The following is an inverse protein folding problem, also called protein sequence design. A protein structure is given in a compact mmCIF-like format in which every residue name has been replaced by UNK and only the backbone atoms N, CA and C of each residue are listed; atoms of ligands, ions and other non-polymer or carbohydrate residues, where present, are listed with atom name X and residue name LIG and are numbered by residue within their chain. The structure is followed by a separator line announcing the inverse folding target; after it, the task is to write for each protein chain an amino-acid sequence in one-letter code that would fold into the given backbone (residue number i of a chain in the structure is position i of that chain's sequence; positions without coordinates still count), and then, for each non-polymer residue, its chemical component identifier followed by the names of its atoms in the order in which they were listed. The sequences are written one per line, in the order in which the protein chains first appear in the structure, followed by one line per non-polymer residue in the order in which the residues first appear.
data_IF_374046290132
#
_entry.id   IF_374046290132
#
_cell.length_a   1.000
_cell.length_b   1.000
_cell.length_c   1.000
_cell.angle_alpha   90.00
_cell.angle_beta   90.00
_cell.angle_gamma   90.00
#
_symmetry.space_group_name_H-M   'P 1'
#
loop_
_entity.id
_entity.type
_entity.pdbx_description
1 polymer ?
#
# COMPACT_ATOMS: atom_id res chain seq x y z
N UNK A 1 -5.62 -2.98 -6.99
CA UNK A 1 -4.64 -2.32 -6.78
C UNK A 1 -3.67 -2.92 -7.45
N UNK A 2 -2.22 -2.37 -7.92
CA UNK A 2 -0.90 -2.78 -7.93
C UNK A 2 0.05 -1.95 -7.88
N UNK A 3 0.91 -2.38 -7.34
CA UNK A 3 1.83 -1.18 -6.47
C UNK A 3 3.04 -1.05 -7.54
N UNK A 4 3.84 -2.73 -7.49
CA UNK A 4 4.92 -2.97 -7.82
C UNK A 4 5.37 -2.40 -9.76
N UNK A 5 5.99 -1.50 -9.51
CA UNK A 5 5.85 -1.24 -11.19
C UNK A 5 7.28 -1.83 -11.72
N UNK A 6 8.20 -2.78 -11.34
CA UNK A 6 9.00 -3.37 -11.79
C UNK A 6 8.43 -4.50 -12.74
N UNK A 7 6.81 -5.63 -12.06
CA UNK A 7 6.79 -6.43 -12.65
C UNK A 7 5.46 -5.96 -13.74
N UNK A 8 4.77 -4.48 -13.12
CA UNK A 8 4.01 -4.21 -14.31
C UNK A 8 4.52 -4.20 -15.39
N UNK A 9 5.41 -2.63 -15.37
CA UNK A 9 6.02 -2.43 -16.89
C UNK A 9 6.84 -3.36 -17.53
N UNK A 10 7.02 -4.83 -16.64
CA UNK A 10 8.01 -5.89 -17.23
C UNK A 10 6.55 -6.13 -18.38
N UNK A 11 5.45 -6.55 -17.78
CA UNK A 11 4.54 -7.39 -18.08
C UNK A 11 3.42 -5.96 -19.77
N UNK A 12 3.84 -5.04 -18.95
CA UNK A 12 3.45 -4.08 -20.26
C UNK A 12 4.06 -3.71 -21.36
N UNK A 13 5.61 -3.91 -21.55
CA UNK A 13 6.09 -4.31 -22.65
C UNK A 13 5.84 -4.89 -23.30
N UNK A 14 5.11 -6.65 -23.06
CA UNK A 14 4.56 -7.11 -23.95
C UNK A 14 3.43 -7.35 -24.24
N UNK A 15 2.71 -6.63 -24.02
CA UNK A 15 1.62 -6.33 -24.22
C UNK A 15 1.13 -6.16 -25.74
N UNK A 16 -0.22 -5.92 -26.20
CA UNK A 16 -0.42 -5.85 -27.52
C UNK A 16 -1.18 -4.45 -27.53
N UNK A 17 -1.45 -3.67 -28.42
CA UNK A 17 -2.16 -2.47 -28.16
C UNK A 17 -3.67 -2.52 -27.57
N UNK A 18 -4.56 -3.51 -28.16
CA UNK A 18 -5.72 -3.71 -27.77
C UNK A 18 -5.58 -3.81 -25.95
N UNK A 19 -4.81 -4.09 -25.71
CA UNK A 19 -4.73 -5.06 -23.97
C UNK A 19 -4.12 -3.65 -23.29
N UNK A 20 -3.37 -2.96 -23.68
CA UNK A 20 -2.38 -1.43 -23.26
C UNK A 20 -3.84 -0.61 -23.19
N UNK A 21 -4.85 -0.54 -24.53
CA UNK A 21 -6.18 0.24 -24.75
C UNK A 21 -7.23 -0.20 -23.30
N UNK A 22 -7.15 -1.28 -23.44
CA UNK A 22 -8.00 -1.66 -22.25
C UNK A 22 -7.62 -1.24 -20.86
N UNK A 23 -6.37 -1.82 -20.65
CA UNK A 23 -5.45 -0.94 -19.36
C UNK A 23 -6.15 0.26 -19.26
N UNK A 24 -5.79 1.37 -20.14
CA UNK A 24 -5.65 2.81 -19.86
C UNK A 24 -7.36 3.12 -19.59
N UNK A 25 -8.08 2.21 -19.83
CA UNK A 25 -9.41 2.22 -19.90
C UNK A 25 -9.93 1.85 -17.87
N UNK A 26 -9.32 0.80 -17.60
CA UNK A 26 -9.33 0.49 -16.28
C UNK A 26 -9.18 1.31 -15.29
N UNK A 27 -7.63 1.79 -15.77
CA UNK A 27 -6.93 3.04 -14.56
C UNK A 27 -8.11 4.28 -14.69
N UNK A 28 -8.72 4.52 -15.99
CA UNK A 28 -9.13 5.72 -15.66
C UNK A 28 -10.75 5.30 -15.60
N UNK A 29 -11.03 4.34 -15.59
CA UNK A 29 -12.42 4.21 -14.58
C UNK A 29 -12.23 4.07 -12.80
N UNK A 30 -11.28 3.82 -12.96
CA UNK A 30 -10.74 3.39 -11.47
C UNK A 30 -10.98 1.53 -11.16
N UNK A 31 -11.16 1.17 -11.56
CA UNK A 31 -11.37 -0.29 -11.70
C UNK A 31 -10.10 -1.20 -11.55
N UNK A 32 -8.51 -0.49 -11.91
CA UNK A 32 -7.60 -0.77 -11.68
C UNK A 32 -6.40 0.13 -11.07
N UNK A 33 -6.59 0.50 -10.09
CA UNK A 33 -5.79 1.29 -9.23
C UNK A 33 -4.58 1.15 -8.98
N UNK A 34 -4.01 2.28 -9.51
CA UNK A 34 -2.10 2.70 -9.82
C UNK A 34 -1.95 3.76 -9.19
N UNK A 35 -2.84 4.15 -8.07
CA UNK A 35 -2.01 5.50 -7.02
C UNK A 35 -1.46 5.19 -5.97
N UNK A 36 -1.43 3.92 -5.77
CA UNK A 36 -0.77 3.22 -4.30
C UNK A 36 0.10 2.81 -4.89
N UNK A 37 1.16 3.16 -4.02
CA UNK A 37 3.17 3.14 -3.81
C UNK A 37 3.40 3.49 -5.08
N UNK A 38 3.51 2.60 -6.29
CA UNK A 38 3.72 3.09 -7.50
C UNK A 38 5.24 3.18 -7.68
N UNK A 39 6.49 3.03 -6.74
CA UNK A 39 7.67 3.15 -7.21
C UNK A 39 8.20 1.57 -7.79
N UNK A 40 9.49 1.10 -7.93
CA UNK A 40 9.86 0.38 -8.76
C UNK A 40 9.45 -1.01 -7.98
N UNK A 41 9.74 -0.72 -6.57
CA UNK A 41 9.51 -1.89 -5.23
C UNK A 41 9.22 -1.21 -4.43
N UNK A 42 8.44 -2.45 -3.53
CA UNK A 42 8.28 -1.81 -2.19
C UNK A 42 9.85 -1.56 -1.15
N UNK A 43 9.95 -0.76 -0.99
CA UNK A 43 11.59 -1.09 -0.50
C UNK A 43 11.74 -1.05 0.44
N UNK A 44 13.16 -2.03 1.64
CA UNK A 44 13.11 -1.88 2.72
C UNK A 44 13.16 -0.27 2.92
N UNK A 45 12.80 -0.16 4.44
CA UNK A 45 13.38 0.85 5.31
C UNK A 45 14.86 1.22 6.14
N UNK A 46 15.08 -0.01 6.93
CA UNK A 46 16.29 0.12 7.65
C UNK A 46 17.59 0.15 6.87
N UNK A 47 17.77 -0.87 5.48
CA UNK A 47 19.16 -0.54 5.40
C UNK A 47 19.25 0.41 3.69
N UNK A 48 18.44 0.63 2.76
CA UNK A 48 18.83 1.63 1.57
C UNK A 48 19.15 3.15 2.43
N UNK A 49 20.10 3.86 1.26
CA UNK A 49 20.17 4.98 2.00
C UNK A 49 18.64 5.81 1.02
N UNK A 50 18.55 6.82 1.76
CA UNK A 50 17.40 7.77 0.97
C UNK A 50 16.96 7.78 -0.29
N UNK A 51 18.85 8.10 -1.11
CA UNK A 51 18.69 8.49 -2.37
C UNK A 51 18.55 6.94 -3.31
N UNK A 52 18.42 5.77 -2.95
CA UNK A 52 17.95 4.77 -3.68
C UNK A 52 16.27 4.68 -3.40
N UNK A 53 16.06 4.98 -2.05
CA UNK A 53 14.48 4.97 -2.23
C UNK A 53 13.60 6.28 -3.12
N UNK A 54 14.31 7.44 -3.10
CA UNK A 54 13.83 8.18 -4.25
C UNK A 54 14.15 8.09 -5.68
N UNK A 55 15.15 7.13 -6.13
CA UNK A 55 15.68 7.07 -7.33
C UNK A 55 14.50 6.03 -7.52
N UNK A 56 14.06 4.80 -7.17
CA UNK A 56 13.59 3.71 -7.28
C UNK A 56 11.74 4.43 -7.49
N UNK A 57 11.72 4.99 -6.37
CA UNK A 57 10.32 6.05 -6.37
C UNK A 57 9.82 6.31 -7.80
N UNK A 58 10.92 7.44 -8.27
CA UNK A 58 11.12 8.10 -9.18
C UNK A 58 10.77 8.01 -10.55
N UNK A 59 11.80 6.46 -10.60
CA UNK A 59 11.77 5.59 -11.72
C UNK A 59 10.37 5.18 -12.25
N UNK A 60 9.39 4.74 -11.34
CA UNK A 60 7.87 4.25 -11.26
C UNK A 60 7.27 4.90 -11.43
N UNK A 61 7.54 6.18 -10.52
CA UNK A 61 6.22 7.20 -10.36
C UNK A 61 6.09 7.88 -12.36
N UNK A 62 7.21 8.17 -12.65
CA UNK A 62 7.77 9.27 -13.89
C UNK A 62 6.90 8.04 -15.07
N UNK A 63 7.06 6.35 -15.17
CA UNK A 63 6.35 5.80 -15.74
C UNK A 63 4.78 5.61 -15.73
N UNK A 64 4.11 5.53 -14.33
CA UNK A 64 2.73 5.58 -14.55
C UNK A 64 1.83 7.33 -14.96
N UNK A 65 3.07 8.49 -14.62
CA UNK A 65 2.50 9.51 -15.18
C UNK A 65 2.49 9.75 -16.46
N UNK A 66 3.52 9.59 -17.55
CA UNK A 66 4.07 9.24 -18.81
C UNK A 66 2.25 8.88 -19.38
N UNK A 67 2.28 7.13 -18.72
CA UNK A 67 1.51 6.03 -19.74
C UNK A 67 -0.28 6.14 -19.55
N UNK A 68 -0.42 6.79 -18.02
CA UNK A 68 -1.47 6.52 -17.50
C UNK A 68 -1.84 8.10 -17.28
N UNK A 69 -0.75 9.19 -17.11
CA UNK A 69 -1.75 10.56 -16.13
C UNK A 69 -1.74 10.18 -14.94
N UNK A 70 -0.78 8.83 -13.80
CA UNK A 70 -1.68 8.75 -13.22
C UNK A 70 -0.05 9.35 -11.40
N UNK A 71 -0.50 10.11 -10.64
CA UNK A 71 0.55 10.35 -9.51
C UNK A 71 -0.17 9.79 -8.57
N UNK A 72 0.73 8.91 -8.01
CA UNK A 72 0.21 8.00 -6.82
C UNK A 72 0.46 9.45 -5.66
N UNK A 73 -0.79 8.89 -4.75
CA UNK A 73 -1.20 9.80 -3.44
C UNK A 73 -0.93 9.11 -2.45
N UNK A 74 -1.28 7.22 -2.43
CA UNK A 74 -1.39 6.62 -1.12
C UNK A 74 0.00 5.72 -0.81
N UNK A 75 1.10 5.99 0.24
CA UNK A 75 1.83 4.85 0.49
C UNK A 75 1.53 3.52 0.88
N UNK A 76 1.98 2.54 0.29
CA UNK A 76 1.57 1.46 0.28
C UNK A 76 2.97 0.15 0.72
N UNK A 77 3.07 0.16 2.10
CA UNK A 77 4.22 -0.55 3.10
C UNK A 77 4.07 -1.36 3.53
N UNK A 78 3.68 -2.56 3.03
CA UNK A 78 2.37 -3.64 3.79
C UNK A 78 4.34 -4.68 4.70
N UNK A 79 5.14 -4.87 3.82
CA UNK A 79 5.85 -6.17 4.26
C UNK A 79 7.68 -5.39 4.57
N UNK A 80 7.72 -4.15 4.64
CA UNK A 80 9.09 -3.91 5.68
C UNK A 80 9.12 -4.39 6.36
N UNK A 81 10.62 -4.62 7.72
CA UNK A 81 10.47 -5.03 8.65
C UNK A 81 10.29 -4.08 9.82
N UNK A 82 9.55 -3.35 9.82
CA UNK A 82 9.69 -1.89 10.65
C UNK A 82 9.59 -0.50 10.07
N UNK A 83 9.33 0.81 10.41
CA UNK A 83 9.22 1.89 9.48
C UNK A 83 10.18 2.82 9.92
N UNK A 84 10.80 3.72 8.86
CA UNK A 84 11.66 4.66 9.20
C UNK A 84 10.85 5.96 9.40
N UNK A 85 11.33 7.00 9.92
CA UNK A 85 10.59 8.34 9.53
C UNK A 85 10.78 8.92 8.33
N UNK A 86 12.49 8.88 7.80
CA UNK A 86 12.32 8.77 6.32
C UNK A 86 11.39 8.29 5.07
N UNK A 87 10.45 7.04 5.13
CA UNK A 87 9.18 7.21 4.78
C UNK A 87 8.14 8.18 4.72
N UNK A 88 7.62 8.28 6.29
CA UNK A 88 6.93 8.91 6.21
C UNK A 88 6.91 10.39 6.94
N UNK A 89 8.11 11.11 6.48
CA UNK A 89 8.08 12.32 6.02
C UNK A 89 8.46 12.75 4.71
N UNK A 90 9.21 12.43 4.39
CA UNK A 90 10.08 12.60 3.15
C UNK A 90 9.46 11.61 1.87
N UNK A 91 9.65 10.23 1.87
CA UNK A 91 8.62 9.81 0.84
C UNK A 91 6.79 9.56 1.08
N UNK A 92 6.53 10.25 1.55
CA UNK A 92 5.18 10.32 2.19
C UNK A 92 4.56 11.79 2.11
N UNK A 93 4.69 12.54 3.21
CA UNK A 93 4.52 13.92 3.37
C UNK A 93 4.97 14.74 2.18
N UNK A 94 6.08 14.77 2.32
CA UNK A 94 7.16 15.52 1.00
C UNK A 94 6.91 15.08 -0.15
N UNK A 95 6.04 14.47 -0.71
CA UNK A 95 5.94 14.30 -1.72
C UNK A 95 4.36 14.36 -2.11
N UNK A 96 3.82 14.54 -1.19
CA UNK A 96 2.71 15.15 -0.99
C UNK A 96 1.57 13.74 -1.09
N UNK A 97 1.48 12.67 -0.76
CA UNK A 97 0.70 11.74 -0.05
C UNK A 97 0.14 11.73 0.67
N UNK A 98 -1.66 11.61 1.03
CA UNK A 98 -2.55 11.49 1.63
C UNK A 98 -2.86 10.68 2.92
N UNK A 99 -1.99 9.51 3.05
CA UNK A 99 -1.44 8.64 3.40
C UNK A 99 -0.86 7.60 3.22
N UNK A 100 -0.05 6.62 4.87
CA UNK A 100 1.10 5.71 4.45
C UNK A 100 0.07 4.41 4.83
N UNK A 101 0.02 3.10 4.44
CA UNK A 101 -0.42 2.23 4.85
C UNK A 101 0.38 1.00 5.54
N UNK A 102 0.74 0.12 6.67
CA UNK A 102 1.64 -0.56 6.38
C UNK A 102 0.88 -1.75 7.69
N UNK A 103 1.87 -3.02 7.18
CA UNK A 103 1.39 -3.70 8.52
C UNK A 103 2.24 -4.26 9.71
N UNK A 104 3.51 -3.94 9.52
CA UNK A 104 4.43 -4.55 10.57
C UNK A 104 5.01 -3.48 11.85
N UNK A 105 4.63 -3.46 12.83
CA UNK A 105 5.13 -2.91 13.93
C UNK A 105 5.20 -3.82 15.25
N UNK A 106 6.19 -3.07 16.07
CA UNK A 106 6.24 -3.69 17.18
C UNK A 106 5.05 -4.42 18.21
N UNK A 107 5.28 -5.63 18.38
CA UNK A 107 3.82 -6.45 18.34
C UNK A 107 3.27 -5.77 20.01
N UNK A 108 3.82 -4.88 21.28
CA UNK A 108 3.54 -4.12 22.28
C UNK A 108 2.83 -3.10 21.54
N UNK A 109 3.46 -2.31 20.58
CA UNK A 109 2.72 -1.20 20.15
C UNK A 109 1.48 -1.37 19.45
N UNK A 110 1.37 -2.55 18.55
CA UNK A 110 0.18 -3.14 18.35
C UNK A 110 -1.05 -3.99 19.13
N UNK A 111 -0.70 -3.98 20.13
CA UNK A 111 -1.49 -4.42 21.43
C UNK A 111 -1.63 -3.41 22.19
N UNK A 112 -1.01 -1.54 22.25
CA UNK A 112 -1.37 -0.77 22.72
C UNK A 112 -2.69 -0.38 22.15
N UNK A 113 -1.73 0.13 20.90
CA UNK A 113 -3.43 0.57 19.61
C UNK A 113 -4.44 -0.36 19.82
N UNK A 114 -4.47 -1.16 19.73
CA UNK A 114 -5.45 -2.32 19.59
C UNK A 114 -6.48 -2.18 20.73
N UNK A 115 -5.77 -1.94 22.02
CA UNK A 115 -6.79 -1.71 23.29
C UNK A 115 -7.34 -0.26 23.10
N UNK A 116 -6.84 0.83 22.45
CA UNK A 116 -6.67 2.15 22.48
C UNK A 116 -8.11 2.50 21.99
N UNK A 117 -8.34 1.72 20.51
CA UNK A 117 -9.75 1.73 19.75
C UNK A 117 -9.87 2.71 19.09
N UNK A 118 -9.37 3.46 18.62
CA UNK A 118 -9.54 4.95 17.61
C UNK A 118 -9.85 4.82 16.63
N UNK A 119 -10.84 3.47 16.39
CA UNK A 119 -11.05 3.26 14.77
C UNK A 119 -12.67 3.97 14.53
N UNK A 120 -13.12 4.73 13.59
CA UNK A 120 -13.96 5.52 13.37
C UNK A 120 -14.76 4.30 11.89
N UNK A 121 -15.94 4.80 11.58
CA UNK A 121 -17.00 3.71 11.36
C UNK A 121 -16.30 3.05 9.54
N UNK A 122 -15.70 3.14 9.76
CA UNK A 122 -14.83 2.50 7.77
C UNK A 122 -13.69 1.69 8.17
N UNK A 123 -13.43 0.85 7.72
CA UNK A 123 -12.80 -0.60 7.89
C UNK A 123 -12.55 -0.97 6.63
N UNK A 124 -10.62 -1.22 5.97
CA UNK A 124 -10.37 -1.26 4.78
C UNK A 124 -9.87 -2.44 5.23
N UNK A 125 -10.25 -3.61 4.12
CA UNK A 125 -9.78 -5.09 4.29
C UNK A 125 -9.34 -5.28 2.97
N UNK A 126 -8.04 -5.18 3.29
CA UNK A 126 -6.83 -5.85 1.87
C UNK A 126 -6.97 -7.08 1.40
N UNK A 127 -7.84 -7.48 0.29
CA UNK A 127 -8.44 -8.35 0.24
C UNK A 127 -7.31 -9.31 -0.68
N UNK A 128 -6.52 -10.12 0.08
CA UNK A 128 -5.47 -10.86 -1.06
C UNK A 128 -3.92 -11.24 0.32
N UNK A 129 -3.35 -11.49 -0.51
CA UNK A 129 -1.76 -12.39 0.05
C UNK A 129 -0.79 -12.48 -1.01
N UNK A 130 -0.04 -13.02 -0.85
CA UNK A 130 1.60 -13.27 -1.40
C UNK A 130 1.11 -14.14 -2.74
N UNK A 131 1.31 -13.67 -3.45
CA UNK A 131 1.34 -14.03 -4.97
C UNK A 131 -0.81 -14.76 -5.17
N UNK A 132 -1.51 -14.01 -4.73
CA UNK A 132 -2.83 -14.32 -4.85
C UNK A 132 -3.19 -13.83 -6.65
N UNK A 133 -4.64 -13.77 -6.84
CA UNK A 133 -5.03 -13.44 -8.21
C UNK A 133 -4.30 -14.18 -9.14
N UNK A 134 -3.84 -15.22 -9.65
CA UNK A 134 -3.40 -15.70 -10.57
C UNK A 134 -5.06 -16.44 -11.58
N UNK A 135 -5.92 -16.74 -10.61
CA UNK A 135 -7.15 -16.87 -11.08
C UNK A 135 -7.83 -15.93 -10.84
N UNK A 136 -8.13 -14.25 -10.75
CA UNK A 136 -8.98 -13.54 -10.67
C UNK A 136 -10.12 -13.47 -10.62
N UNK A 137 -10.79 -14.13 -11.44
CA UNK A 137 -12.23 -14.82 -11.77
C UNK A 137 -12.74 -15.31 -10.72
N UNK A 138 -12.07 -16.25 -10.03
CA UNK A 138 -12.54 -17.07 -8.80
C UNK A 138 -12.45 -16.12 -7.38
N UNK A 139 -11.63 -15.23 -7.30
CA UNK A 139 -11.48 -14.47 -6.14
C UNK A 139 -12.69 -13.11 -6.41
N UNK A 140 -12.82 -12.33 -7.69
CA UNK A 140 -14.24 -11.88 -7.78
C UNK A 140 -15.42 -12.52 -7.59
N UNK A 141 -15.57 -14.00 -8.31
CA UNK A 141 -17.06 -14.36 -7.78
C UNK A 141 -17.29 -14.76 -6.23
N UNK A 142 -16.33 -15.01 -5.52
CA UNK A 142 -16.63 -15.17 -4.11
C UNK A 142 -16.96 -13.63 -3.19
N UNK A 143 -16.31 -12.85 -4.16
CA UNK A 143 -16.49 -11.33 -3.38
C UNK A 143 -18.03 -10.74 -3.44
N UNK A 144 -18.23 -10.97 -5.37
CA UNK A 144 -19.49 -10.72 -5.33
C UNK A 144 -20.62 -11.01 -4.23
N UNK A 145 -20.15 -12.78 -4.10
CA UNK A 145 -21.15 -12.91 -3.19
C UNK A 145 -21.43 -12.36 -1.49
N UNK A 146 -19.75 -12.18 -1.21
CA UNK A 146 -19.99 -11.74 0.40
C UNK A 146 -20.49 -10.25 -0.03
N UNK A 147 -20.51 -9.75 -0.83
CA UNK A 147 -20.75 -8.24 -1.24
C UNK A 147 -22.61 -8.40 -0.82
N UNK A 148 -23.12 -9.28 -1.81
CA UNK A 148 -24.82 -9.14 -2.37
C UNK A 148 -25.05 -10.05 -0.82
N UNK A 149 -24.65 -10.66 -0.25
CA UNK A 149 -25.58 -11.73 0.74
C UNK A 149 -25.24 -10.44 2.02
N UNK A 150 -23.98 -9.99 2.13
CA UNK A 150 -23.65 -8.70 3.22
C UNK A 150 -24.45 -7.73 3.51
N UNK A 151 -24.73 -6.91 2.10
CA UNK A 151 -25.93 -6.14 2.13
C UNK A 151 -27.14 -6.37 2.15
N UNK A 152 -27.17 -7.21 1.90
CA UNK A 152 -29.04 -7.94 1.87
C UNK A 152 -28.99 -8.15 2.98
N UNK A 153 -28.39 -8.47 4.10
CA UNK A 153 -28.76 -8.49 5.81
C UNK A 153 -28.54 -7.11 6.53
N UNK A 154 -27.56 -6.30 5.73
CA UNK A 154 -27.95 -4.96 6.46
C UNK A 154 -27.67 -4.38 7.62
N UNK A 155 -26.71 -5.37 8.28
CA UNK A 155 -25.96 -5.03 9.49
C UNK A 155 -24.69 -3.66 9.35
N UNK A 156 -23.98 -4.72 7.64
CA UNK A 156 -22.71 -3.97 7.42
C UNK A 156 -23.01 -2.94 5.96
N UNK A 157 -22.21 -2.55 5.53
CA UNK A 157 -22.02 -2.00 4.12
C UNK A 157 -20.90 -2.35 3.34
N UNK A 158 -21.02 -3.44 2.61
CA UNK A 158 -19.52 -3.69 1.89
C UNK A 158 -19.41 -3.37 0.21
N UNK A 159 -18.66 -3.13 0.22
CA UNK A 159 -18.52 -2.57 -1.53
C UNK A 159 -16.85 -2.98 -1.86
N UNK A 160 -16.51 -2.66 -3.21
CA UNK A 160 -15.27 -2.58 -3.39
C UNK A 160 -14.60 -1.39 -3.77
N UNK A 161 -13.61 -0.95 -3.17
CA UNK A 161 -13.07 0.32 -2.48
C UNK A 161 -11.16 -0.04 -2.91
N UNK A 162 -10.68 1.27 -3.17
CA UNK A 162 -9.61 1.63 -3.23
C UNK A 162 -8.82 2.09 -2.27
N UNK A 163 -7.80 2.28 -1.94
CA UNK A 163 -6.86 3.08 -0.91
C UNK A 163 -7.73 4.43 -0.98
N UNK A 164 -6.89 5.26 -1.46
CA UNK A 164 -7.81 6.42 -2.22
C UNK A 164 -9.32 6.71 -1.57
N UNK A 165 -9.61 5.76 -1.99
CA UNK A 165 -11.45 6.58 -1.69
C UNK A 165 -11.44 6.26 0.11
N UNK A 166 -10.67 5.34 0.51
CA UNK A 166 -11.04 4.83 2.30
C UNK A 166 -10.47 6.05 2.48
N UNK A 167 -8.91 6.62 2.10
CA UNK A 167 -8.35 7.36 2.65
C UNK A 167 -9.41 8.99 3.06
N UNK A 168 -10.16 8.96 1.45
CA UNK A 168 -10.59 10.27 1.79
C UNK A 168 -11.89 10.13 2.45
N UNK A 169 -12.75 8.93 2.85
CA UNK A 169 -13.62 8.71 3.30
C UNK A 169 -13.39 9.06 4.99
N UNK A 170 -12.22 8.65 5.43
CA UNK A 170 -11.50 8.47 6.76
C UNK A 170 -11.06 10.14 7.11
N UNK A 171 -10.69 10.77 6.06
CA UNK A 171 -10.20 12.22 6.49
C UNK A 171 -11.36 13.05 6.51
N UNK A 172 -12.84 12.69 5.81
CA UNK A 172 -13.89 13.12 5.93
C UNK A 172 -14.43 13.18 7.49
N UNK A 173 -14.28 12.14 8.06
CA UNK A 173 -14.71 12.00 9.24
C UNK A 173 -14.25 12.60 10.52
N UNK A 174 -14.77 13.69 10.75
CA UNK A 174 -15.08 14.51 11.68
C UNK A 174 -14.69 13.79 13.11
N UNK A 175 -15.58 12.39 13.57
CA UNK A 175 -15.79 12.15 14.52
C UNK A 175 -14.47 11.32 15.33
N UNK A 176 -13.58 10.96 14.46
CA UNK A 176 -11.86 10.47 14.02
C UNK A 176 -11.16 11.73 15.03
N UNK A 177 -10.30 11.25 16.43
CA UNK A 177 -9.32 12.12 16.66
C UNK A 177 -7.46 11.43 16.33
N UNK A 178 -6.60 12.37 15.46
CA UNK A 178 -5.80 11.43 15.05
C UNK A 178 -4.77 11.62 16.50
N UNK A 179 -3.84 10.17 16.86
CA UNK A 179 -2.31 10.16 17.21
C UNK A 179 -1.85 11.15 16.34
N UNK A 180 -1.15 11.53 16.94
CA UNK A 180 0.21 12.62 16.42
C UNK A 180 1.58 11.26 16.85
N UNK A 181 2.29 10.97 15.52
CA UNK A 181 3.33 10.26 16.22
C UNK A 181 4.83 10.90 15.05
N UNK A 182 5.71 11.30 16.10
CA UNK A 182 6.66 12.18 15.42
C UNK A 182 8.27 10.96 15.25
N UNK A 183 8.35 9.76 15.56
CA UNK A 183 9.61 9.13 15.42
C UNK A 183 9.40 7.73 14.91
N UNK A 184 10.01 6.86 14.53
CA UNK A 184 9.49 5.66 13.61
C UNK A 184 9.11 4.63 14.13
N UNK A 185 8.68 3.50 13.31
CA UNK A 185 8.42 2.37 13.73
C UNK A 185 9.18 1.62 13.86
N UNK A 186 11.04 1.65 14.28
CA UNK A 186 12.17 0.73 14.58
C UNK A 186 12.14 0.44 16.35
N UNK A 187 12.82 -0.33 16.48
CA UNK A 187 12.70 -1.67 15.92
C UNK A 187 11.80 -2.14 15.69
N UNK A 188 11.51 -3.53 14.36
CA UNK A 188 10.27 -4.52 14.48
C UNK A 188 10.46 -5.35 15.05
N UNK A 189 9.60 -6.08 15.97
CA UNK A 189 9.51 -7.35 16.62
C UNK A 189 8.09 -8.12 16.90
N UNK A 190 8.14 -8.88 16.30
CA UNK A 190 6.33 -9.64 16.03
C UNK A 190 6.04 -10.26 17.53
N UNK A 191 7.16 -11.07 18.52
CA UNK A 191 7.33 -11.46 19.77
C UNK A 191 8.42 -10.91 20.64
N UNK A 192 8.56 -11.44 21.70
CA UNK A 192 9.23 -11.18 22.73
C UNK A 192 10.64 -11.27 22.87
N UNK A 193 10.68 -11.92 21.80
CA UNK A 193 12.52 -12.35 21.61
C UNK A 193 12.89 -12.62 20.31
N UNK A 194 11.99 -11.59 19.16
CA UNK A 194 12.16 -11.89 17.67
C UNK A 194 11.83 -10.62 17.23
N UNK A 195 13.29 -9.87 17.60
CA UNK A 195 13.54 -8.71 17.14
C UNK A 195 14.44 -8.58 15.58
N UNK A 196 13.77 -7.45 14.30
CA UNK A 196 14.89 -8.20 13.28
C UNK A 196 15.72 -6.64 12.81
N UNK A 197 16.77 -7.11 12.38
CA UNK A 197 17.59 -6.24 12.06
C UNK A 197 18.33 -6.68 10.93
N UNK A 198 19.16 -6.05 10.00
CA UNK A 198 19.69 -6.22 8.86
C UNK A 198 20.47 -7.02 8.53
N UNK A 199 20.98 -7.76 7.54
CA UNK A 199 21.73 -9.32 7.39
C UNK A 199 22.22 -9.07 5.98
N UNK A 200 23.25 -9.76 5.70
CA UNK A 200 23.74 -9.75 4.58
C UNK A 200 24.98 -8.34 4.30
N UNK A 201 26.01 -8.10 4.95
CA UNK A 201 26.92 -7.16 4.93
C UNK A 201 27.32 -6.75 3.71
N UNK A 202 28.38 -7.73 2.95
CA UNK A 202 28.43 -7.91 1.38
C UNK A 202 27.54 -7.17 0.54
N UNK A 203 27.00 -7.45 0.45
CA UNK A 203 25.74 -7.19 -0.56
C UNK A 203 25.56 -5.64 -0.11
N UNK A 204 24.84 -5.31 1.13
CA UNK A 204 24.63 -3.51 1.40
C UNK A 204 26.39 -2.86 1.20
N UNK A 205 27.32 -3.13 1.30
CA UNK A 205 28.53 -2.75 0.78
C UNK A 205 28.90 -2.53 -0.41
N UNK A 206 27.92 -2.89 -1.34
CA UNK A 206 27.99 -3.14 -2.95
C UNK A 206 27.68 -2.62 -3.73
N UNK A 207 26.59 -1.59 -3.24
CA UNK A 207 25.74 -0.79 -3.73
C UNK A 207 26.27 0.85 -3.11
#
# INVERSE_FOLDING_TARGET
MYVEQSFFQRWWREQSEETKHLVKKLVKSGQLDLTANGGWAMHDEATPHYTTMLDQTTFGHKFLLKEFGVRPRIGWQIDPFGHSLTQGSLLSAGIGFDGLYFARMDYQDYDKRLREKNLGNHIFWPMGSDMEYINALRWFQNLDRLIHYGNQEGRVNILYSTLGEYTDLKLQDKSIEWAVKTDDFFPYANSQNAYWYASAPIVQTSI
#
